data_IF_123176812945
#
_entry.id   IF_123176812945
#
_cell.length_a   1.000
_cell.length_b   1.000
_cell.length_c   1.000
_cell.angle_alpha   90.00
_cell.angle_beta   90.00
_cell.angle_gamma   90.00
#
_symmetry.space_group_name_H-M   'P 1'
#
loop_
_entity.id
_entity.type
_entity.pdbx_description
1 polymer ?
#
# COMPACT_ATOMS: atom_id res chain seq x y z
N UNK A 1 -14.02 9.59 -16.83
CA UNK A 1 -12.52 9.13 -17.81
C UNK A 1 -12.02 7.40 -17.16
N UNK A 2 -12.51 6.47 -17.49
CA UNK A 2 -11.78 5.24 -16.28
C UNK A 2 -10.13 5.11 -16.43
N UNK A 3 -9.93 5.30 -15.60
CA UNK A 3 -8.43 5.57 -15.20
C UNK A 3 -7.99 3.42 -15.51
N UNK A 4 -6.95 3.29 -16.71
CA UNK A 4 -7.11 1.87 -16.39
C UNK A 4 -6.51 1.59 -15.87
N UNK A 5 -5.74 1.08 -14.93
CA UNK A 5 -4.65 0.45 -14.27
C UNK A 5 -4.02 -0.37 -15.30
N UNK A 6 -2.68 -0.52 -15.81
CA UNK A 6 -2.06 -1.19 -16.77
C UNK A 6 -0.55 -1.44 -15.94
N UNK A 7 -0.20 -2.77 -16.77
CA UNK A 7 0.92 -3.64 -16.23
C UNK A 7 0.87 -3.69 -14.78
N UNK A 8 1.82 -3.80 -13.92
CA UNK A 8 2.60 -4.92 -12.62
C UNK A 8 1.69 -5.79 -12.39
N UNK A 9 1.81 -6.79 -13.75
CA UNK A 9 0.96 -8.00 -12.93
C UNK A 9 2.11 -8.84 -12.30
N UNK A 10 3.21 -9.11 -12.11
CA UNK A 10 4.38 -9.41 -11.41
C UNK A 10 4.24 -8.99 -10.25
N UNK A 11 4.13 -7.84 -10.12
CA UNK A 11 3.98 -7.37 -8.77
C UNK A 11 3.18 -7.66 -7.89
N UNK A 12 1.89 -7.20 -9.03
CA UNK A 12 0.79 -8.03 -7.85
C UNK A 12 0.89 -8.96 -7.35
N UNK A 13 1.19 -10.03 -8.45
CA UNK A 13 1.49 -11.32 -8.17
C UNK A 13 2.01 -11.61 -6.78
N UNK A 14 3.44 -10.88 -6.71
CA UNK A 14 3.92 -11.31 -5.58
C UNK A 14 3.36 -10.81 -4.00
N UNK A 15 2.53 -9.24 -4.48
CA UNK A 15 1.58 -8.52 -3.25
C UNK A 15 0.62 -10.52 -2.29
N UNK A 16 -0.34 -10.98 -3.67
CA UNK A 16 -0.85 -11.59 -3.49
C UNK A 16 -0.79 -12.62 -2.54
N UNK A 17 0.35 -13.11 -3.38
CA UNK A 17 1.36 -14.68 -2.54
C UNK A 17 1.90 -13.84 -1.28
N UNK A 18 2.29 -13.19 -1.12
CA UNK A 18 2.50 -12.84 0.19
C UNK A 18 1.60 -12.61 1.24
N UNK A 19 0.49 -11.55 0.66
CA UNK A 19 -0.86 -11.75 1.54
C UNK A 19 -1.96 -13.23 1.98
N UNK A 20 -1.74 -14.35 0.83
CA UNK A 20 -2.42 -14.86 1.19
C UNK A 20 -1.07 -15.90 2.13
N UNK A 21 0.12 -15.35 2.40
CA UNK A 21 1.02 -16.60 3.37
C UNK A 21 0.18 -16.72 4.67
N UNK A 22 0.16 -17.74 5.30
CA UNK A 22 -0.44 -17.36 6.80
C UNK A 22 0.83 -16.94 7.85
N UNK A 23 1.90 -16.21 7.33
CA UNK A 23 2.97 -15.87 7.78
C UNK A 23 3.20 -14.35 8.24
N UNK A 24 3.66 -14.18 9.29
CA UNK A 24 3.96 -12.61 9.39
C UNK A 24 4.75 -12.25 8.51
N UNK A 25 4.62 -11.07 7.40
CA UNK A 25 5.14 -10.70 6.31
C UNK A 25 5.31 -9.10 6.65
N UNK A 26 6.49 -8.47 6.12
CA UNK A 26 7.04 -7.39 6.33
C UNK A 26 8.17 -7.30 4.81
N UNK A 27 7.05 -6.15 3.70
CA UNK A 27 7.62 -5.52 2.33
C UNK A 27 7.91 -4.35 2.34
N UNK A 28 8.84 -4.07 1.77
CA UNK A 28 9.37 -2.80 1.64
C UNK A 28 9.27 -3.06 0.02
N UNK A 29 8.38 -1.88 -0.59
CA UNK A 29 8.22 -0.96 -1.90
C UNK A 29 9.08 -0.20 -2.00
N UNK A 30 10.29 -0.07 -3.04
CA UNK A 30 10.91 0.73 -3.32
C UNK A 30 11.32 1.32 -4.52
N UNK A 31 11.56 2.43 -4.81
CA UNK A 31 11.16 2.92 -6.49
C UNK A 31 12.16 4.32 -7.02
N UNK A 32 11.88 4.49 -7.81
CA UNK A 32 11.94 6.12 -8.27
C UNK A 32 10.82 6.85 -8.25
N UNK A 33 11.02 7.96 -7.78
CA UNK A 33 9.46 8.96 -7.44
C UNK A 33 8.92 8.72 -8.84
N UNK A 34 7.43 8.69 -8.72
CA UNK A 34 6.11 8.96 -9.85
C UNK A 34 6.18 7.50 -10.66
N UNK A 35 6.94 6.26 -10.21
CA UNK A 35 7.18 4.98 -10.68
C UNK A 35 5.40 4.24 -10.90
N UNK A 36 4.38 4.45 -9.95
CA UNK A 36 3.13 4.29 -9.53
C UNK A 36 3.64 3.14 -8.13
N UNK A 37 4.57 3.35 -7.27
CA UNK A 37 4.56 2.88 -6.31
C UNK A 37 2.88 2.92 -5.64
N UNK A 38 3.02 3.96 -5.29
CA UNK A 38 1.29 4.66 -4.30
C UNK A 38 -0.02 3.40 -5.28
N UNK A 39 0.06 3.96 -6.41
CA UNK A 39 -0.91 2.94 -7.19
C UNK A 39 -1.13 2.01 -7.55
N UNK A 40 -0.47 0.96 -7.07
CA UNK A 40 0.26 0.09 -7.15
C UNK A 40 -0.60 -0.79 -5.91
N UNK A 41 -0.01 0.22 -4.59
CA UNK A 41 -0.92 -0.32 -3.38
C UNK A 41 -1.95 0.27 -3.15
N UNK A 42 -2.62 0.84 -3.62
CA UNK A 42 -3.89 1.08 -3.92
C UNK A 42 -4.84 0.58 -4.25
N UNK A 43 -4.23 0.21 -5.52
CA UNK A 43 -4.81 -0.99 -6.63
C UNK A 43 -5.11 -2.51 -5.59
N UNK A 44 -3.94 -2.69 -5.10
CA UNK A 44 -3.60 -4.00 -4.41
C UNK A 44 -4.76 -4.07 -3.19
N UNK A 45 -4.91 -3.06 -2.23
CA UNK A 45 -5.89 -3.21 -1.33
C UNK A 45 -7.33 -2.77 -1.87
N UNK A 46 -7.52 -2.38 -3.06
CA UNK A 46 -8.98 -1.95 -3.26
C UNK A 46 -10.17 -2.89 -2.64
N UNK A 47 -9.89 -4.04 -2.65
CA UNK A 47 -10.84 -5.23 -2.32
C UNK A 47 -10.57 -6.01 -0.98
N UNK A 48 -9.30 -5.65 -0.20
CA UNK A 48 -9.09 -6.04 1.06
C UNK A 48 -9.21 -5.44 2.27
N UNK A 49 -9.44 -5.84 3.32
CA UNK A 49 -9.37 -5.60 4.66
C UNK A 49 -7.91 -4.96 4.66
N UNK A 50 -7.99 -3.73 5.13
CA UNK A 50 -6.60 -3.11 4.83
C UNK A 50 -6.49 -1.69 5.78
N UNK A 51 -5.49 -1.17 6.50
CA UNK A 51 -5.40 0.18 6.64
C UNK A 51 -4.10 0.73 5.77
N UNK A 52 -4.51 1.73 4.70
CA UNK A 52 -3.92 3.04 4.67
C UNK A 52 -3.03 4.34 5.39
N UNK A 53 -2.04 4.14 5.58
CA UNK A 53 -1.71 5.07 6.65
C UNK A 53 -0.94 6.13 5.62
N UNK A 54 -0.30 6.87 5.35
CA UNK A 54 -0.25 8.08 4.66
C UNK A 54 1.10 8.96 5.86
N UNK A 55 2.32 8.23 5.99
CA UNK A 55 3.55 9.09 7.34
C UNK A 55 4.06 10.16 6.07
N UNK A 56 3.45 11.55 6.47
CA UNK A 56 3.58 12.96 6.55
C UNK A 56 4.79 13.00 7.27
N UNK A 57 5.98 14.10 6.54
CA UNK A 57 6.82 14.76 7.41
C UNK A 57 6.28 15.71 8.50
N UNK A 58 5.43 15.46 9.79
CA UNK A 58 4.72 15.95 10.52
C UNK A 58 5.00 15.78 11.72
N UNK A 59 4.31 16.32 13.07
CA UNK A 59 5.28 16.00 14.36
C UNK A 59 4.61 14.64 14.63
N UNK A 60 5.10 13.53 15.41
CA UNK A 60 5.10 12.32 15.72
C UNK A 60 3.47 12.20 16.28
N UNK A 61 3.64 13.51 17.08
CA UNK A 61 2.15 13.13 17.84
C UNK A 61 0.72 13.02 16.98
N UNK A 62 0.62 14.11 15.79
CA UNK A 62 -0.05 14.31 14.84
C UNK A 62 -0.79 12.71 13.76
N UNK A 63 0.82 12.51 13.64
CA UNK A 63 0.95 11.32 12.76
C UNK A 63 0.36 9.95 13.85
N UNK A 64 1.07 9.73 14.78
CA UNK A 64 -0.24 9.03 16.03
C UNK A 64 -1.65 9.30 16.02
N UNK A 65 -1.94 9.87 16.41
CA UNK A 65 -3.58 10.50 16.20
C UNK A 65 -4.14 9.91 14.86
N UNK A 66 -3.66 10.58 14.01
CA UNK A 66 -4.06 9.98 12.28
C UNK A 66 -4.57 8.26 12.12
N UNK A 67 -3.20 8.03 12.68
CA UNK A 67 -3.35 6.38 12.54
C UNK A 67 -4.14 5.88 13.57
N UNK A 68 -4.24 6.39 14.75
CA UNK A 68 -5.19 5.90 16.06
C UNK A 68 -7.03 6.04 15.14
N UNK A 69 -6.92 7.03 14.69
CA UNK A 69 -8.35 6.90 13.97
C UNK A 69 -8.62 5.72 12.79
N UNK A 70 -7.85 5.84 12.17
CA UNK A 70 -8.19 4.42 11.32
C UNK A 70 -8.23 3.08 11.32
N UNK A 71 -8.02 2.71 12.92
CA UNK A 71 -7.86 1.46 13.51
C UNK A 71 -9.64 1.36 13.99
#
# INVERSE_FOLDING_TARGET
MIQHFVNRENELKILEDRYRSKKPEFLILYGRRRVGKTELILHFIKDKPSVYFLAEERRDEENRLEMQKLM
#
